data_IF_319601788786
#
_entry.id   IF_319601788786
#
_cell.length_a   1.000
_cell.length_b   1.000
_cell.length_c   1.000
_cell.angle_alpha   90.00
_cell.angle_beta   90.00
_cell.angle_gamma   90.00
#
_symmetry.space_group_name_H-M   'P 1'
#
loop_
_entity.id
_entity.type
_entity.pdbx_description
1 polymer ?
#
# COMPACT_ATOMS: atom_id res chain seq x y z
N UNK A 1 5.36 -14.84 8.67
CA UNK A 1 4.26 -13.98 8.19
C UNK A 1 4.97 -14.44 6.63
N UNK A 2 5.87 -13.78 6.52
CA UNK A 2 6.87 -13.76 5.37
C UNK A 2 7.10 -15.53 4.42
N UNK A 3 7.83 -16.16 5.43
CA UNK A 3 7.60 -17.46 5.04
C UNK A 3 6.03 -18.50 4.63
N UNK A 4 4.99 -18.09 5.35
CA UNK A 4 3.98 -18.64 5.09
C UNK A 4 3.57 -18.08 3.68
N UNK A 5 3.45 -17.01 3.44
CA UNK A 5 3.02 -16.62 2.34
C UNK A 5 3.69 -16.86 0.88
N UNK A 6 5.37 -17.34 1.21
CA UNK A 6 5.94 -17.89 0.17
C UNK A 6 5.77 -19.32 -0.24
N UNK A 7 5.23 -20.16 1.23
CA UNK A 7 4.61 -21.43 0.77
C UNK A 7 3.20 -21.71 0.27
N UNK A 8 2.80 -20.91 0.40
CA UNK A 8 1.05 -20.54 0.01
C UNK A 8 1.70 -19.86 -1.73
N UNK A 9 2.49 -19.09 -2.02
CA UNK A 9 2.96 -19.10 -3.39
C UNK A 9 3.10 -20.49 -4.46
N UNK A 10 4.00 -20.66 -3.51
CA UNK A 10 4.64 -21.95 -4.06
C UNK A 10 3.61 -23.28 -4.11
N UNK A 11 2.83 -22.94 -3.15
CA UNK A 11 1.74 -24.36 -3.56
C UNK A 11 0.58 -24.07 -4.68
N UNK A 12 -0.13 -22.49 -4.70
CA UNK A 12 -0.73 -22.22 -5.67
C UNK A 12 0.14 -22.45 -7.39
N UNK A 13 1.49 -21.82 -7.26
CA UNK A 13 1.68 -22.41 -8.61
C UNK A 13 1.93 -23.60 -9.26
N UNK A 14 1.81 -24.45 -8.56
CA UNK A 14 2.25 -26.28 -8.37
C UNK A 14 0.89 -26.70 -9.19
N UNK A 15 -0.55 -25.79 -8.73
CA UNK A 15 -2.02 -26.25 -8.93
C UNK A 15 -2.14 -25.48 -10.73
N UNK A 16 -1.45 -24.35 -10.45
CA UNK A 16 -1.39 -23.43 -11.81
C UNK A 16 -2.23 -22.34 -11.66
N UNK A 17 -2.94 -21.73 -10.42
CA UNK A 17 -3.61 -21.13 -10.39
C UNK A 17 -2.55 -19.64 -9.34
N UNK A 18 -3.15 -18.52 -9.72
CA UNK A 18 -2.41 -17.64 -9.22
C UNK A 18 -2.74 -17.29 -7.33
N UNK A 19 -1.55 -16.95 -6.77
CA UNK A 19 -1.51 -16.38 -5.41
C UNK A 19 -3.19 -15.62 -4.90
N UNK A 20 -2.94 -16.25 -3.98
CA UNK A 20 -4.11 -15.24 -3.57
C UNK A 20 -3.74 -13.56 -2.73
N UNK A 21 -4.18 -12.23 -2.86
CA UNK A 21 -3.60 -11.52 -2.28
C UNK A 21 -3.72 -11.79 -0.79
N UNK A 22 -2.81 -10.68 -0.01
CA UNK A 22 -2.55 -10.57 1.60
C UNK A 22 -3.65 -9.91 2.22
N UNK A 23 -4.35 -10.99 3.16
CA UNK A 23 -5.07 -10.23 3.97
C UNK A 23 -4.71 -9.23 5.09
N UNK A 24 -5.60 -9.43 5.79
CA UNK A 24 -5.34 -8.25 7.07
C UNK A 24 -3.92 -8.38 7.93
N UNK A 25 -3.95 -9.39 8.31
CA UNK A 25 -3.33 -9.75 9.33
C UNK A 25 -2.03 -10.16 8.91
N UNK A 26 -1.86 -10.44 7.55
CA UNK A 26 -0.72 -10.52 6.45
C UNK A 26 -0.14 -9.30 6.07
N UNK A 27 -1.22 -8.31 5.95
CA UNK A 27 -0.73 -6.63 5.72
C UNK A 27 0.15 -6.09 7.24
N UNK A 28 -0.55 -6.90 8.13
CA UNK A 28 -0.12 -6.15 9.76
C UNK A 28 1.28 -6.70 9.68
N UNK A 29 1.29 -7.81 9.61
CA UNK A 29 3.15 -8.76 9.45
C UNK A 29 3.86 -8.06 8.38
N UNK A 30 2.95 -7.55 7.63
CA UNK A 30 4.23 -6.87 6.41
C UNK A 30 4.57 -5.30 6.97
N UNK A 31 4.16 -4.88 7.52
CA UNK A 31 4.01 -3.38 7.59
C UNK A 31 5.23 -3.45 8.78
N UNK A 32 5.05 -3.97 9.58
CA UNK A 32 6.10 -4.59 10.66
C UNK A 32 7.43 -5.00 10.09
N UNK A 33 7.86 -5.73 9.30
CA UNK A 33 8.91 -5.91 8.44
C UNK A 33 9.26 -4.73 7.63
N UNK A 34 8.50 -3.84 7.23
CA UNK A 34 8.93 -3.02 6.44
C UNK A 34 9.40 -1.70 7.33
N UNK A 35 9.18 -2.06 8.32
CA UNK A 35 9.72 -0.97 9.59
C UNK A 35 11.56 -1.19 9.69
N UNK A 36 11.49 -2.50 10.14
CA UNK A 36 12.53 -3.25 10.00
C UNK A 36 13.18 -4.61 9.08
N UNK A 37 13.02 -3.91 7.74
CA UNK A 37 13.18 -4.80 6.68
C UNK A 37 14.05 -5.77 6.96
N UNK A 38 14.21 -7.35 6.85
CA UNK A 38 15.26 -8.57 6.87
C UNK A 38 16.27 -7.86 5.30
N UNK A 39 17.50 -8.28 5.93
CA UNK A 39 18.33 -8.59 4.85
C UNK A 39 18.31 -9.18 3.63
N UNK A 40 18.38 -8.95 2.48
CA UNK A 40 17.94 -9.59 0.99
C UNK A 40 16.70 -9.71 0.90
N UNK A 41 15.53 -8.96 1.53
CA UNK A 41 14.26 -9.87 1.49
C UNK A 41 13.32 -8.18 0.99
N UNK A 42 14.15 -6.95 0.43
CA UNK A 42 13.78 -5.45 0.77
C UNK A 42 12.95 -5.71 -0.65
N UNK A 43 13.40 -6.05 -1.69
CA UNK A 43 12.64 -5.87 -3.20
C UNK A 43 11.34 -6.80 -3.02
N UNK A 44 11.45 -8.05 -2.21
CA UNK A 44 10.07 -8.84 -1.86
C UNK A 44 9.28 -8.29 -1.65
N UNK A 45 9.43 -7.55 -0.09
CA UNK A 45 8.47 -7.20 0.90
C UNK A 45 7.85 -5.58 0.37
N UNK A 46 8.75 -4.88 -0.50
CA UNK A 46 7.98 -3.75 -1.08
C UNK A 46 7.12 -4.30 -2.09
N UNK A 47 7.35 -5.28 -3.14
CA UNK A 47 6.24 -5.48 -4.32
C UNK A 47 5.26 -6.03 -3.40
N UNK A 48 5.30 -6.64 -2.60
CA UNK A 48 4.29 -7.41 -1.38
C UNK A 48 3.24 -6.47 -1.45
N UNK A 49 3.40 -5.28 -0.56
CA UNK A 49 2.54 -4.21 -0.49
C UNK A 49 2.17 -3.02 -1.59
N UNK A 50 2.86 -3.28 -2.25
CA UNK A 50 2.75 -2.45 -3.65
C UNK A 50 1.17 -3.31 -4.60
N UNK A 51 1.94 -4.22 -4.64
CA UNK A 51 1.45 -5.34 -5.84
C UNK A 51 0.41 -6.34 -5.05
N UNK A 52 0.65 -6.93 -4.63
CA UNK A 52 0.22 -7.82 -3.49
C UNK A 52 -0.93 -7.88 -2.39
N UNK A 53 -1.33 -6.53 -2.18
CA UNK A 53 -2.37 -6.08 -0.88
C UNK A 53 -3.49 -5.70 -1.87
N UNK A 54 -4.75 -6.11 -1.15
CA UNK A 54 -6.00 -6.26 -2.50
C UNK A 54 -6.69 -4.57 -2.08
N UNK A 55 -7.06 -4.44 -3.60
CA UNK A 55 -7.70 -3.00 -3.47
C UNK A 55 -8.89 -2.94 -2.75
N UNK A 56 -9.32 -1.83 -3.27
CA UNK A 56 -11.01 -1.03 -2.37
C UNK A 56 -10.94 -0.76 -1.26
N UNK A 57 -12.10 -1.43 -0.55
CA UNK A 57 -12.48 -1.55 0.73
C UNK A 57 -12.30 -2.42 1.94
N UNK A 58 -11.42 -3.22 1.32
CA UNK A 58 -10.94 -4.81 1.97
C UNK A 58 -10.26 -4.09 3.35
N UNK A 59 -10.33 -4.81 4.27
CA UNK A 59 -9.37 -4.39 5.62
C UNK A 59 -8.12 -4.48 5.40
N UNK A 60 -7.69 -4.80 4.17
CA UNK A 60 -6.17 -5.16 4.43
C UNK A 60 -6.16 -4.03 3.83
N UNK A 61 -6.08 -3.32 2.66
CA UNK A 61 -6.14 -1.94 1.94
C UNK A 61 -6.60 -0.75 3.01
N UNK A 62 -7.29 -0.87 4.18
CA UNK A 62 -6.97 -0.45 5.08
C UNK A 62 -6.14 -0.14 5.92
N UNK A 63 -5.41 -1.04 6.40
CA UNK A 63 -4.39 -1.31 6.81
C UNK A 63 -3.04 -0.98 5.92
N UNK A 64 -2.66 -0.99 4.54
CA UNK A 64 -2.04 -0.44 3.96
C UNK A 64 -2.04 0.99 4.15
N UNK A 65 -3.04 1.70 3.35
CA UNK A 65 -3.71 2.89 3.58
C UNK A 65 -2.86 3.88 5.10
N UNK A 66 -3.07 3.27 6.20
CA UNK A 66 -2.90 3.33 7.50
C UNK A 66 -1.48 3.60 7.66
N UNK A 67 -0.81 2.56 7.03
CA UNK A 67 0.99 2.53 7.10
C UNK A 67 1.30 3.86 6.07
N UNK A 68 1.04 3.78 4.77
CA UNK A 68 1.38 4.93 3.88
C UNK A 68 1.38 5.74 4.55
N UNK A 69 0.22 6.41 5.24
CA UNK A 69 -0.40 7.63 5.88
C UNK A 69 0.68 8.21 6.70
N UNK A 70 1.24 7.56 7.72
CA UNK A 70 2.20 7.58 8.74
C UNK A 70 3.19 7.71 8.15
N UNK A 71 3.39 7.23 7.07
CA UNK A 71 4.76 7.22 6.22
C UNK A 71 5.49 8.93 5.72
N UNK A 72 3.97 9.36 5.06
CA UNK A 72 3.93 10.63 4.29
C UNK A 72 3.47 11.55 5.10
N UNK A 73 3.50 11.20 6.31
CA UNK A 73 3.25 12.91 6.96
C UNK A 73 4.33 13.22 8.53
N UNK A 74 5.21 11.92 8.04
CA UNK A 74 6.59 11.56 8.43
C UNK A 74 6.36 11.03 10.27
N UNK A 75 5.42 10.66 10.37
CA UNK A 75 4.90 9.74 11.67
C UNK A 75 5.91 8.50 12.20
N UNK A 76 5.65 7.47 11.15
CA UNK A 76 6.84 6.56 10.96
C UNK A 76 7.96 6.84 10.05
N UNK A 77 8.90 6.19 10.46
CA UNK A 77 9.96 6.25 9.06
C UNK A 77 9.90 4.82 8.77
N UNK A 78 10.22 4.70 7.45
CA UNK A 78 10.09 2.81 6.50
C UNK A 78 11.34 3.55 5.90
N UNK A 79 12.63 2.29 5.94
CA UNK A 79 13.90 2.29 4.55
C UNK A 79 13.65 2.85 3.59
N UNK A 80 12.63 1.79 3.21
CA UNK A 80 12.58 1.65 1.79
C UNK A 80 11.40 2.65 1.39
N UNK A 81 10.64 2.90 1.69
CA UNK A 81 9.57 3.73 1.44
C UNK A 81 9.99 5.01 2.23
N UNK A 82 10.14 6.39 1.21
CA UNK A 82 9.98 7.70 1.44
C UNK A 82 8.79 8.48 1.72
N UNK A 83 8.78 9.73 2.03
CA UNK A 83 7.41 10.46 2.24
C UNK A 83 6.66 10.62 0.83
N UNK A 84 7.61 10.71 0.11
CA UNK A 84 6.63 10.66 -1.75
C UNK A 84 6.72 9.91 -2.24
N UNK A 85 7.25 8.70 -2.09
CA UNK A 85 7.05 7.26 -2.20
C UNK A 85 5.69 6.61 -1.90
N UNK A 86 5.05 6.88 -0.03
CA UNK A 86 4.16 6.88 0.17
C UNK A 86 3.31 7.72 -0.40
N UNK A 87 3.14 8.81 -0.92
CA UNK A 87 2.12 9.57 -1.22
C UNK A 87 1.71 9.35 -2.41
N UNK A 88 2.77 8.77 -3.16
CA UNK A 88 2.47 8.38 -4.85
C UNK A 88 1.69 6.76 -4.54
N UNK A 89 1.95 5.84 -3.75
CA UNK A 89 1.31 4.73 -3.68
C UNK A 89 -0.08 4.83 -3.21
N UNK A 90 -0.59 5.94 -1.68
CA UNK A 90 -1.55 6.35 -1.70
C UNK A 90 -2.40 6.43 -2.67
N UNK A 91 -2.02 7.43 -3.73
CA UNK A 91 -2.48 7.94 -5.53
C UNK A 91 -3.34 6.84 -5.86
N UNK A 92 -2.23 5.83 -5.59
CA UNK A 92 -2.87 4.44 -6.91
C UNK A 92 -3.62 3.64 -6.13
N UNK A 93 -4.05 3.82 -5.29
CA UNK A 93 -5.35 3.36 -3.84
C UNK A 93 -6.39 3.44 -4.66
N UNK A 94 -7.36 2.34 -4.68
CA UNK A 94 -9.18 2.60 -5.07
C UNK A 94 -10.06 2.25 -3.94
N UNK A 95 -10.91 2.63 -3.98
CA UNK A 95 -12.17 2.26 -2.82
C UNK A 95 -12.16 3.33 -1.82
N UNK A 96 -11.36 4.19 -1.80
CA UNK A 96 -11.54 6.03 -0.72
C UNK A 96 -10.96 5.79 0.44
N UNK A 97 -10.54 4.76 1.02
CA UNK A 97 -9.50 4.80 2.34
C UNK A 97 -8.39 5.45 2.10
N UNK A 98 -7.87 6.41 0.61
CA UNK A 98 -6.42 7.24 0.55
C UNK A 98 -7.04 8.56 0.60
N UNK A 99 -8.46 8.60 0.20
CA UNK A 99 -8.72 9.87 -0.08
C UNK A 99 -8.72 11.39 1.10
N UNK A 100 -8.68 11.07 2.26
CA UNK A 100 -8.74 11.75 3.43
C UNK A 100 -7.29 11.80 3.48
N UNK A 101 -6.54 11.05 4.06
CA UNK A 101 -5.30 11.46 3.41
C UNK A 101 -4.25 12.13 2.83
N UNK A 102 -4.84 11.79 1.49
CA UNK A 102 -4.41 12.93 0.08
C UNK A 102 -4.87 14.20 0.34
N UNK A 103 -5.78 14.50 1.06
CA UNK A 103 -6.61 15.95 1.00
C UNK A 103 -5.74 16.18 2.29
N UNK A 104 -5.18 15.36 3.36
CA UNK A 104 -4.34 16.12 4.21
C UNK A 104 -3.19 16.22 3.87
N UNK A 105 -2.59 16.16 3.10
CA UNK A 105 -0.94 16.09 2.56
C UNK A 105 -1.18 17.23 1.61
N UNK A 106 -2.69 17.86 0.85
CA UNK A 106 -2.46 18.70 0.41
C UNK A 106 -1.51 19.90 0.27
N UNK A 107 -1.11 19.94 1.83
CA UNK A 107 -0.83 21.58 2.78
C UNK A 107 1.11 21.26 2.69
N UNK A 108 0.94 20.18 2.29
CA UNK A 108 2.20 19.58 2.97
C UNK A 108 3.63 20.28 1.81
N UNK A 109 4.63 20.57 2.00
CA UNK A 109 5.09 21.64 1.48
C UNK A 109 6.39 20.28 0.23
N UNK A 110 6.24 19.24 0.98
CA UNK A 110 7.38 18.08 -0.40
C UNK A 110 6.39 17.61 -0.61
N UNK A 111 5.13 17.05 -0.66
CA UNK A 111 4.12 15.92 -1.13
C UNK A 111 2.85 16.96 -1.73
N UNK A 112 2.40 18.19 -1.60
CA UNK A 112 1.46 18.51 -1.75
C UNK A 112 1.11 18.18 -3.05
N UNK A 113 2.00 18.59 -4.21
CA UNK A 113 1.81 18.13 -5.70
C UNK A 113 1.34 16.48 -6.21
N UNK A 114 2.39 15.91 -5.27
CA UNK A 114 1.91 14.66 -5.50
C UNK A 114 0.42 14.06 -4.73
N UNK A 115 0.08 14.49 -3.82
CA UNK A 115 -1.18 14.19 -3.16
C UNK A 115 -2.10 15.08 -4.51
N UNK A 116 -2.17 16.02 -4.57
CA UNK A 116 -2.95 16.35 -5.81
C UNK A 116 -2.80 15.62 -6.81
N UNK A 117 -2.22 15.49 -7.33
CA UNK A 117 -2.26 14.69 -8.08
C UNK A 117 -3.08 13.17 -8.59
N UNK A 118 -2.50 12.54 -6.83
CA UNK A 118 -3.17 11.35 -6.47
C UNK A 118 -4.68 11.58 -6.34
N UNK A 119 -5.18 12.77 -5.97
CA UNK A 119 -6.57 12.88 -5.83
C UNK A 119 -7.12 12.70 -7.40
N UNK A 120 -6.71 13.62 -7.96
CA UNK A 120 -7.26 14.02 -9.40
C UNK A 120 -7.17 12.44 -9.86
N UNK A 121 -6.56 11.43 -9.81
CA UNK A 121 -6.71 10.12 -10.43
C UNK A 121 -7.56 9.12 -9.84
N UNK A 122 -8.28 9.57 -8.67
CA UNK A 122 -8.68 8.52 -7.61
C UNK A 122 -10.56 9.33 -7.57
N UNK A 123 -10.67 10.21 -7.65
CA UNK A 123 -11.42 11.12 -7.94
C UNK A 123 -12.54 11.24 -9.41
N UNK A 124 -11.11 10.80 -10.44
CA UNK A 124 -11.92 10.51 -11.70
C UNK A 124 -12.18 8.56 -12.01
N UNK A 125 -11.47 8.17 -10.99
CA UNK A 125 -11.96 6.60 -11.11
C UNK A 125 -13.03 6.52 -10.32
N UNK A 126 -13.48 6.79 -9.30
CA UNK A 126 -14.72 7.25 -8.27
C UNK A 126 -15.68 7.76 -9.51
N UNK A 127 -15.63 8.71 -10.37
CA UNK A 127 -16.52 9.49 -10.85
C UNK A 127 -17.18 8.22 -12.37
N UNK A 128 -16.04 7.56 -12.53
CA UNK A 128 -16.18 6.68 -13.70
C UNK A 128 -17.31 5.27 -13.28
N UNK A 129 -16.90 4.73 -11.84
CA UNK A 129 -17.23 4.16 -11.51
C UNK A 129 -18.91 4.37 -11.13
N UNK A 130 -19.66 5.82 -11.42
CA UNK A 130 -20.22 6.07 -10.68
C UNK A 130 -21.52 6.38 -12.01
N UNK A 131 -20.95 6.36 -13.13
CA UNK A 131 -21.47 6.51 -14.28
C UNK A 131 -22.26 4.87 -14.92
#
# INVERSE_FOLDING_TARGET
>A
MLQDYKIHVQERLEQGIPPLPLNAEQVSGLVELLKSPPPSEEEYILDMITNRTPAGVDPAAYIKAAFLTDVAKGNTSCPLIDKKHATKLLGTMLGGYNVESLINLLTDDEVGSLAADGLCNTLLMLSLIHI
#
